data_IF_336896440323
#
_entry.id   IF_336896440323
#
_cell.length_a   1.000
_cell.length_b   1.000
_cell.length_c   1.000
_cell.angle_alpha   90.00
_cell.angle_beta   90.00
_cell.angle_gamma   90.00
#
_symmetry.space_group_name_H-M   'P 1'
#
loop_
_entity.id
_entity.type
_entity.pdbx_description
1 polymer ?
2 non-polymer ?
3 non-polymer ?
4 non-polymer ?
5 non-polymer ?
6 non-polymer ?
7 water ?
#
# COMPACT_ATOMS: atom_id res chain seq x y z
N UNK A 3 -2.37 13.73 -27.60
CA UNK A 3 -1.64 12.44 -27.35
C UNK A 3 -0.21 12.51 -26.74
N UNK A 4 0.49 13.64 -26.90
CA UNK A 4 1.85 13.81 -26.31
C UNK A 4 1.88 13.79 -24.76
N UNK A 5 0.87 14.37 -24.11
CA UNK A 5 0.83 14.36 -22.64
C UNK A 5 0.48 12.96 -22.09
N UNK A 6 -0.20 12.10 -22.87
CA UNK A 6 -0.37 10.66 -22.50
C UNK A 6 1.01 9.99 -22.58
N UNK A 7 1.71 10.26 -23.67
CA UNK A 7 3.09 9.79 -23.85
C UNK A 7 4.02 10.22 -22.70
N UNK A 8 3.81 11.41 -22.16
CA UNK A 8 4.62 11.97 -21.11
C UNK A 8 4.16 11.52 -19.68
N UNK A 9 2.85 11.37 -19.53
CA UNK A 9 2.23 11.13 -18.22
C UNK A 9 1.49 9.78 -18.10
N UNK A 10 1.17 9.18 -19.22
CA UNK A 10 0.32 8.01 -19.27
C UNK A 10 -1.14 8.32 -19.01
N UNK A 11 -1.48 9.62 -18.93
CA UNK A 11 -2.83 10.07 -18.60
C UNK A 11 -3.12 11.40 -19.35
N UNK A 12 -4.40 11.66 -19.61
CA UNK A 12 -4.90 12.96 -20.13
C UNK A 12 -4.85 13.96 -18.99
N UNK A 13 -4.45 15.20 -19.27
CA UNK A 13 -4.51 16.29 -18.26
C UNK A 13 -4.75 17.67 -18.92
N UNK A 14 -5.64 18.47 -18.35
CA UNK A 14 -5.81 19.88 -18.77
C UNK A 14 -4.67 20.76 -18.17
N UNK A 15 -3.94 20.27 -17.15
CA UNK A 15 -2.88 21.03 -16.45
C UNK A 15 -1.51 20.34 -16.47
N UNK A 16 -0.91 20.17 -17.64
CA UNK A 16 0.35 19.44 -17.75
C UNK A 16 1.40 20.00 -16.78
N UNK A 17 1.50 21.31 -16.66
CA UNK A 17 2.53 21.94 -15.85
C UNK A 17 2.37 21.70 -14.37
N UNK A 18 1.19 21.85 -13.87
CA UNK A 18 0.95 21.53 -12.48
C UNK A 18 1.26 20.03 -12.16
N UNK A 19 0.88 19.12 -13.06
CA UNK A 19 1.10 17.71 -12.86
C UNK A 19 2.59 17.42 -12.76
N UNK A 20 3.34 17.96 -13.74
CA UNK A 20 4.77 17.82 -13.78
C UNK A 20 5.47 18.37 -12.57
N UNK A 21 4.98 19.46 -12.01
CA UNK A 21 5.59 20.02 -10.78
C UNK A 21 5.30 19.09 -9.59
N UNK A 22 4.07 18.56 -9.51
CA UNK A 22 3.79 17.60 -8.44
C UNK A 22 4.71 16.39 -8.56
N UNK A 23 4.92 15.90 -9.78
CA UNK A 23 5.75 14.70 -9.97
C UNK A 23 7.22 14.91 -9.77
N UNK A 24 7.66 16.16 -9.58
CA UNK A 24 9.05 16.41 -9.16
C UNK A 24 9.32 15.81 -7.78
N UNK A 25 8.28 15.63 -6.97
CA UNK A 25 8.46 14.96 -5.67
C UNK A 25 8.33 13.42 -5.72
N UNK A 26 8.42 12.84 -6.90
CA UNK A 26 8.17 11.38 -7.09
C UNK A 26 9.00 10.55 -6.13
N UNK A 27 10.27 10.96 -5.88
CA UNK A 27 11.19 10.17 -5.07
C UNK A 27 11.19 10.59 -3.61
N UNK A 28 10.20 11.36 -3.18
CA UNK A 28 10.15 11.88 -1.85
C UNK A 28 8.95 11.43 -1.07
N UNK A 29 9.15 11.27 0.23
CA UNK A 29 8.06 10.90 1.12
C UNK A 29 7.01 12.00 1.15
N UNK A 30 7.40 13.23 0.89
CA UNK A 30 6.44 14.34 0.89
C UNK A 30 5.60 14.59 -0.33
N UNK A 31 5.67 13.71 -1.36
CA UNK A 31 4.76 13.79 -2.50
C UNK A 31 3.31 13.92 -2.06
N UNK A 32 2.54 14.75 -2.75
CA UNK A 32 1.15 14.93 -2.40
C UNK A 32 0.25 14.28 -3.45
N UNK A 33 -0.16 13.05 -3.15
CA UNK A 33 -0.90 12.25 -4.12
C UNK A 33 -2.31 12.79 -4.37
N UNK A 34 -2.86 13.51 -3.41
CA UNK A 34 -4.12 14.22 -3.65
C UNK A 34 -4.04 15.25 -4.76
N UNK A 35 -2.94 15.99 -4.84
CA UNK A 35 -2.74 16.91 -5.95
C UNK A 35 -2.58 16.18 -7.26
N UNK A 36 -1.85 15.06 -7.24
CA UNK A 36 -1.60 14.28 -8.43
C UNK A 36 -2.95 13.82 -8.96
N UNK A 37 -3.80 13.35 -8.09
CA UNK A 37 -5.18 13.00 -8.53
C UNK A 37 -5.88 14.20 -9.15
N UNK A 38 -5.72 15.35 -8.51
CA UNK A 38 -6.33 16.63 -8.95
C UNK A 38 -5.97 17.00 -10.36
N UNK A 39 -4.72 16.76 -10.76
CA UNK A 39 -4.23 17.21 -12.04
C UNK A 39 -4.17 16.13 -13.07
N UNK A 40 -4.80 14.98 -12.79
CA UNK A 40 -4.71 13.83 -13.69
C UNK A 40 -6.07 13.29 -14.04
N UNK A 41 -7.10 14.14 -13.98
CA UNK A 41 -8.48 13.74 -14.16
C UNK A 41 -8.79 12.58 -13.25
N UNK A 42 -8.26 12.62 -12.05
CA UNK A 42 -8.56 11.59 -11.10
C UNK A 42 -8.11 10.17 -11.58
N UNK A 43 -6.93 10.08 -12.17
CA UNK A 43 -6.32 8.79 -12.46
C UNK A 43 -4.96 8.69 -11.75
N UNK A 44 -4.95 8.86 -10.44
CA UNK A 44 -3.67 8.87 -9.75
C UNK A 44 -2.83 7.60 -9.89
N UNK A 45 -3.47 6.43 -9.99
CA UNK A 45 -2.72 5.19 -10.00
C UNK A 45 -2.04 5.00 -11.36
N UNK A 46 -2.77 5.25 -12.44
CA UNK A 46 -2.19 5.19 -13.74
C UNK A 46 -1.06 6.19 -13.84
N UNK A 47 -1.30 7.39 -13.39
CA UNK A 47 -0.25 8.44 -13.50
C UNK A 47 0.99 8.09 -12.69
N UNK A 48 0.79 7.79 -11.43
CA UNK A 48 1.92 7.50 -10.56
C UNK A 48 2.62 6.21 -10.96
N UNK A 49 1.90 5.20 -11.42
CA UNK A 49 2.61 4.00 -11.85
C UNK A 49 3.48 4.22 -13.12
N UNK A 50 2.93 4.93 -14.08
CA UNK A 50 3.67 5.31 -15.28
C UNK A 50 4.91 6.12 -14.90
N UNK A 51 4.76 7.10 -14.00
CA UNK A 51 5.90 7.89 -13.59
C UNK A 51 6.97 6.97 -12.89
N UNK A 52 6.52 6.03 -12.06
CA UNK A 52 7.41 5.16 -11.36
C UNK A 52 8.13 4.25 -12.33
N UNK A 53 7.40 3.68 -13.27
CA UNK A 53 8.03 2.76 -14.19
C UNK A 53 9.01 3.48 -15.13
N UNK A 54 8.68 4.70 -15.55
CA UNK A 54 9.64 5.49 -16.29
C UNK A 54 10.91 5.82 -15.45
N UNK A 55 10.73 6.31 -14.23
CA UNK A 55 11.85 6.69 -13.36
C UNK A 55 12.82 5.53 -13.11
N UNK A 56 12.29 4.33 -12.85
CA UNK A 56 13.17 3.17 -12.62
C UNK A 56 13.56 2.39 -13.89
N UNK A 57 13.24 2.88 -15.08
CA UNK A 57 13.50 2.13 -16.32
C UNK A 57 12.90 0.74 -16.38
N UNK A 58 11.79 0.51 -15.67
CA UNK A 58 11.24 -0.81 -15.61
C UNK A 58 10.71 -1.23 -16.96
N UNK A 59 10.13 -0.30 -17.71
CA UNK A 59 9.53 -0.68 -19.00
C UNK A 59 10.64 -1.15 -19.96
N UNK A 60 11.83 -0.58 -19.85
CA UNK A 60 12.96 -0.97 -20.71
C UNK A 60 13.52 -2.30 -20.27
N UNK A 61 13.82 -2.40 -18.99
CA UNK A 61 14.44 -3.58 -18.44
C UNK A 61 13.61 -4.80 -18.70
N UNK A 62 12.31 -4.74 -18.52
CA UNK A 62 11.46 -5.95 -18.69
C UNK A 62 10.71 -6.01 -19.98
N UNK A 63 11.02 -5.06 -20.87
CA UNK A 63 10.43 -5.01 -22.18
C UNK A 63 8.92 -4.94 -22.16
N UNK A 64 8.43 -4.02 -21.34
CA UNK A 64 6.99 -3.82 -21.21
C UNK A 64 6.57 -2.64 -22.13
N UNK A 65 5.65 -2.88 -23.06
CA UNK A 65 5.18 -1.82 -23.90
C UNK A 65 4.45 -0.79 -23.07
N UNK A 66 4.77 0.49 -23.25
CA UNK A 66 4.11 1.59 -22.53
C UNK A 66 2.63 1.66 -22.88
N UNK A 67 2.26 1.31 -24.12
CA UNK A 67 0.83 1.34 -24.51
C UNK A 67 0.09 0.24 -23.78
N UNK A 68 0.68 -0.94 -23.75
CA UNK A 68 0.05 -2.08 -23.04
C UNK A 68 -0.02 -1.80 -21.53
N UNK A 69 1.02 -1.17 -21.00
CA UNK A 69 1.05 -0.76 -19.61
C UNK A 69 -0.14 0.15 -19.24
N UNK A 70 -0.34 1.20 -20.02
CA UNK A 70 -1.41 2.15 -19.81
C UNK A 70 -2.78 1.49 -19.90
N UNK A 71 -2.99 0.69 -20.94
CA UNK A 71 -4.19 -0.12 -21.03
C UNK A 71 -4.41 -0.97 -19.79
N UNK A 72 -3.38 -1.68 -19.32
CA UNK A 72 -3.53 -2.49 -18.09
C UNK A 72 -3.86 -1.61 -16.84
N UNK A 73 -3.07 -0.54 -16.66
CA UNK A 73 -3.24 0.33 -15.52
C UNK A 73 -4.62 1.02 -15.53
N UNK A 74 -5.17 1.35 -16.72
CA UNK A 74 -6.47 2.00 -16.76
C UNK A 74 -7.56 1.04 -16.33
N UNK A 75 -7.52 -0.20 -16.81
CA UNK A 75 -8.53 -1.18 -16.35
C UNK A 75 -8.31 -1.59 -14.85
N UNK A 76 -7.06 -1.70 -14.41
CA UNK A 76 -6.78 -1.90 -13.00
C UNK A 76 -7.39 -0.77 -12.19
N UNK A 77 -7.16 0.49 -12.59
CA UNK A 77 -7.63 1.62 -11.80
C UNK A 77 -9.16 1.65 -11.79
N UNK A 78 -9.77 1.31 -12.91
CA UNK A 78 -11.26 1.19 -13.03
C UNK A 78 -11.82 0.12 -12.12
N UNK A 79 -11.03 -0.91 -11.78
CA UNK A 79 -11.46 -1.95 -10.87
C UNK A 79 -11.33 -1.58 -9.39
N UNK A 80 -10.77 -0.42 -9.08
CA UNK A 80 -10.93 0.16 -7.77
C UNK A 80 -12.27 0.90 -7.75
N UNK A 81 -12.96 0.91 -6.65
CA UNK A 81 -14.28 1.60 -6.57
C UNK A 81 -14.20 3.03 -6.06
N UNK A 82 -14.56 3.96 -6.92
CA UNK A 82 -14.66 5.40 -6.60
C UNK A 82 -15.53 5.70 -5.40
N UNK A 83 -16.62 4.98 -5.23
CA UNK A 83 -17.51 5.20 -4.09
C UNK A 83 -17.03 4.50 -2.76
N UNK A 84 -15.91 3.80 -2.76
CA UNK A 84 -15.35 3.33 -1.49
C UNK A 84 -14.46 4.47 -0.98
N UNK A 85 -14.67 4.92 0.25
CA UNK A 85 -14.05 6.20 0.65
C UNK A 85 -12.50 6.17 0.84
N UNK A 86 -11.95 5.06 1.29
CA UNK A 86 -10.51 4.92 1.53
C UNK A 86 -9.83 3.98 0.58
N UNK A 87 -10.35 2.75 0.46
CA UNK A 87 -9.76 1.73 -0.38
C UNK A 87 -10.09 1.86 -1.84
N UNK A 88 -9.70 2.99 -2.41
CA UNK A 88 -9.93 3.30 -3.83
C UNK A 88 -8.54 3.49 -4.45
N UNK A 89 -8.50 3.97 -5.67
CA UNK A 89 -7.25 3.94 -6.46
C UNK A 89 -6.24 4.98 -5.96
N UNK A 90 -6.71 5.99 -5.22
CA UNK A 90 -5.83 6.97 -4.59
C UNK A 90 -4.97 6.28 -3.51
N UNK A 91 -5.61 5.45 -2.68
CA UNK A 91 -4.85 4.70 -1.71
C UNK A 91 -3.83 3.77 -2.35
N UNK A 92 -4.22 3.07 -3.40
CA UNK A 92 -3.28 2.23 -4.08
C UNK A 92 -2.09 3.03 -4.63
N UNK A 93 -2.36 4.18 -5.24
CA UNK A 93 -1.35 5.04 -5.76
C UNK A 93 -0.35 5.44 -4.69
N UNK A 94 -0.87 5.85 -3.53
CA UNK A 94 -0.07 6.23 -2.40
C UNK A 94 0.83 5.09 -1.91
N UNK A 95 0.30 3.88 -1.80
CA UNK A 95 1.13 2.75 -1.37
C UNK A 95 2.20 2.42 -2.40
N UNK A 96 1.88 2.54 -3.68
CA UNK A 96 2.82 2.30 -4.71
C UNK A 96 3.91 3.36 -4.68
N UNK A 97 3.54 4.63 -4.56
CA UNK A 97 4.57 5.68 -4.47
C UNK A 97 5.38 5.53 -3.18
N UNK A 98 4.74 5.16 -2.08
CA UNK A 98 5.50 5.02 -0.85
C UNK A 98 6.48 3.84 -0.92
N UNK A 99 6.06 2.76 -1.58
CA UNK A 99 6.89 1.57 -1.75
C UNK A 99 8.09 1.92 -2.63
N UNK A 100 7.84 2.68 -3.71
CA UNK A 100 8.88 3.24 -4.55
C UNK A 100 9.94 4.03 -3.74
N UNK A 101 9.51 4.84 -2.77
CA UNK A 101 10.46 5.58 -1.94
C UNK A 101 11.20 4.61 -1.01
N UNK A 102 10.48 3.72 -0.37
CA UNK A 102 11.15 2.77 0.56
C UNK A 102 12.21 1.89 -0.16
N UNK A 103 11.98 1.55 -1.43
CA UNK A 103 12.94 0.72 -2.15
C UNK A 103 14.29 1.45 -2.30
N UNK A 104 14.27 2.78 -2.25
CA UNK A 104 15.53 3.54 -2.33
C UNK A 104 16.20 3.88 -1.04
N UNK A 105 15.76 3.30 0.06
CA UNK A 105 16.37 3.64 1.33
C UNK A 105 17.85 3.17 1.26
N UNK A 106 18.80 4.07 1.59
CA UNK A 106 20.25 3.77 1.37
C UNK A 106 20.74 2.46 2.02
N UNK A 107 20.23 2.07 3.18
CA UNK A 107 20.61 0.80 3.80
C UNK A 107 20.25 -0.42 2.97
N UNK A 108 19.39 -0.26 1.94
CA UNK A 108 19.04 -1.37 1.06
C UNK A 108 19.63 -1.28 -0.30
N UNK A 109 20.61 -0.41 -0.43
CA UNK A 109 21.17 -0.12 -1.74
C UNK A 109 21.80 -1.38 -2.38
N UNK A 110 21.37 -1.69 -3.62
CA UNK A 110 21.75 -2.84 -4.38
C UNK A 110 21.40 -4.22 -3.79
N UNK A 111 20.56 -4.27 -2.76
CA UNK A 111 20.22 -5.51 -2.11
C UNK A 111 19.26 -6.36 -2.97
N UNK A 112 18.30 -5.73 -3.66
CA UNK A 112 17.25 -6.43 -4.39
C UNK A 112 17.51 -6.50 -5.90
N UNK A 113 17.03 -7.55 -6.51
CA UNK A 113 17.05 -7.65 -7.95
C UNK A 113 16.04 -6.71 -8.57
N UNK A 114 16.24 -6.43 -9.85
CA UNK A 114 15.25 -5.72 -10.62
C UNK A 114 13.85 -6.35 -10.61
N UNK A 115 13.82 -7.67 -10.63
CA UNK A 115 12.56 -8.40 -10.65
C UNK A 115 11.86 -8.23 -9.29
N UNK A 116 12.64 -8.16 -8.22
CA UNK A 116 12.08 -7.95 -6.88
C UNK A 116 11.47 -6.56 -6.77
N UNK A 117 12.13 -5.58 -7.37
CA UNK A 117 11.70 -4.20 -7.36
C UNK A 117 10.39 -4.08 -8.12
N UNK A 118 10.34 -4.68 -9.31
CA UNK A 118 9.12 -4.76 -10.13
C UNK A 118 7.96 -5.42 -9.39
N UNK A 119 8.23 -6.56 -8.74
CA UNK A 119 7.20 -7.27 -7.96
C UNK A 119 6.58 -6.43 -6.85
N UNK A 120 7.42 -5.74 -6.07
CA UNK A 120 6.99 -4.95 -4.98
C UNK A 120 6.12 -3.74 -5.40
N UNK A 121 6.56 -3.04 -6.45
CA UNK A 121 5.75 -1.93 -6.95
C UNK A 121 4.42 -2.42 -7.56
N UNK A 122 4.48 -3.48 -8.36
CA UNK A 122 3.28 -4.08 -8.93
C UNK A 122 2.35 -4.58 -7.82
N UNK A 123 2.90 -5.27 -6.84
CA UNK A 123 2.08 -5.70 -5.69
C UNK A 123 1.35 -4.53 -5.03
N UNK A 124 2.08 -3.46 -4.75
CA UNK A 124 1.48 -2.27 -4.17
C UNK A 124 0.28 -1.75 -5.02
N UNK A 125 0.49 -1.70 -6.32
CA UNK A 125 -0.50 -1.17 -7.22
C UNK A 125 -1.78 -2.02 -7.20
N UNK A 126 -1.65 -3.33 -7.06
CA UNK A 126 -2.85 -4.18 -7.16
C UNK A 126 -3.40 -4.55 -5.79
N UNK A 127 -2.74 -4.11 -4.72
CA UNK A 127 -2.98 -4.79 -3.44
C UNK A 127 -4.38 -4.62 -2.86
N UNK A 128 -5.15 -3.61 -3.32
CA UNK A 128 -6.52 -3.42 -2.83
C UNK A 128 -7.58 -3.44 -3.94
N UNK A 129 -7.21 -3.90 -5.11
CA UNK A 129 -8.14 -3.77 -6.22
C UNK A 129 -9.46 -4.50 -5.97
N UNK A 130 -10.54 -3.86 -6.42
CA UNK A 130 -11.92 -4.35 -6.24
C UNK A 130 -12.26 -4.48 -4.76
N UNK A 131 -11.69 -3.61 -3.92
CA UNK A 131 -12.06 -3.59 -2.51
C UNK A 131 -13.55 -3.12 -2.33
N UNK A 132 -14.39 -3.91 -1.62
CA UNK A 132 -15.81 -3.49 -1.51
C UNK A 132 -16.10 -2.49 -0.42
N UNK A 133 -15.12 -2.08 0.35
CA UNK A 133 -15.37 -1.07 1.37
C UNK A 133 -15.85 -1.62 2.70
N UNK A 134 -15.76 -2.94 2.87
CA UNK A 134 -16.02 -3.63 4.10
C UNK A 134 -14.85 -4.58 4.38
N UNK A 135 -14.64 -4.89 5.64
CA UNK A 135 -13.48 -5.69 6.12
C UNK A 135 -13.70 -7.18 5.93
N UNK A 136 -12.61 -7.94 6.06
CA UNK A 136 -12.69 -9.39 5.95
C UNK A 136 -13.69 -9.89 6.95
N UNK A 137 -13.66 -9.32 8.16
CA UNK A 137 -14.48 -9.84 9.26
C UNK A 137 -15.93 -9.69 8.94
N UNK A 138 -16.31 -8.56 8.32
CA UNK A 138 -17.66 -8.33 7.88
C UNK A 138 -18.08 -9.35 6.84
N UNK A 139 -17.20 -9.59 5.87
CA UNK A 139 -17.47 -10.57 4.85
C UNK A 139 -17.61 -11.96 5.47
N UNK A 140 -16.81 -12.27 6.46
CA UNK A 140 -16.97 -13.54 7.17
C UNK A 140 -18.30 -13.61 7.94
N UNK A 141 -18.61 -12.56 8.71
CA UNK A 141 -19.84 -12.52 9.51
C UNK A 141 -21.12 -12.53 8.69
N UNK A 142 -21.11 -12.02 7.47
CA UNK A 142 -22.29 -11.99 6.67
C UNK A 142 -22.36 -13.21 5.74
N UNK A 143 -21.53 -14.21 5.97
CA UNK A 143 -21.43 -15.33 5.05
C UNK A 143 -21.47 -14.95 3.57
N UNK A 144 -20.59 -14.04 3.22
CA UNK A 144 -20.53 -13.52 1.86
C UNK A 144 -19.94 -14.57 0.93
N UNK A 145 -20.20 -14.45 -0.38
CA UNK A 145 -19.61 -15.34 -1.35
C UNK A 145 -18.07 -15.33 -1.31
N UNK A 146 -17.46 -14.18 -1.06
CA UNK A 146 -15.99 -14.12 -1.04
C UNK A 146 -15.45 -14.93 0.12
N UNK A 147 -16.02 -14.82 1.28
CA UNK A 147 -15.58 -15.61 2.40
C UNK A 147 -15.81 -17.15 2.21
N UNK A 148 -16.92 -17.52 1.60
CA UNK A 148 -17.12 -18.90 1.19
C UNK A 148 -16.06 -19.38 0.18
N UNK A 149 -15.81 -18.57 -0.83
CA UNK A 149 -14.80 -18.93 -1.85
C UNK A 149 -13.40 -19.13 -1.22
N UNK A 150 -13.01 -18.24 -0.31
CA UNK A 150 -11.68 -18.24 0.23
C UNK A 150 -11.57 -18.80 1.64
N UNK A 151 -12.62 -19.45 2.11
CA UNK A 151 -12.47 -20.21 3.38
C UNK A 151 -11.99 -19.34 4.56
N UNK A 152 -12.47 -18.10 4.58
CA UNK A 152 -12.25 -17.13 5.62
C UNK A 152 -10.80 -16.67 5.78
N UNK A 153 -9.89 -17.12 4.93
CA UNK A 153 -8.44 -16.82 5.10
C UNK A 153 -7.98 -15.76 4.12
N UNK A 154 -7.60 -14.61 4.63
CA UNK A 154 -7.12 -13.51 3.82
C UNK A 154 -8.02 -13.32 2.64
N UNK A 155 -9.29 -13.15 2.91
CA UNK A 155 -10.34 -13.22 1.90
C UNK A 155 -10.17 -12.10 0.87
N UNK A 156 -10.11 -10.85 1.31
CA UNK A 156 -9.95 -9.75 0.37
C UNK A 156 -8.59 -9.82 -0.32
N UNK A 157 -7.55 -10.22 0.41
CA UNK A 157 -6.22 -10.18 -0.19
C UNK A 157 -6.08 -11.19 -1.32
N UNK A 158 -6.66 -12.39 -1.12
CA UNK A 158 -6.75 -13.34 -2.20
C UNK A 158 -7.50 -12.82 -3.40
N UNK A 159 -8.60 -12.12 -3.13
CA UNK A 159 -9.42 -11.49 -4.12
C UNK A 159 -8.69 -10.43 -4.88
N UNK A 160 -7.95 -9.56 -4.18
CA UNK A 160 -7.20 -8.51 -4.86
C UNK A 160 -6.22 -9.14 -5.86
N UNK A 161 -5.48 -10.15 -5.41
CA UNK A 161 -4.54 -10.88 -6.28
C UNK A 161 -5.25 -11.49 -7.49
N UNK A 162 -6.37 -12.17 -7.26
CA UNK A 162 -7.04 -12.86 -8.34
C UNK A 162 -7.48 -11.83 -9.35
N UNK A 163 -8.00 -10.71 -8.91
CA UNK A 163 -8.47 -9.71 -9.89
C UNK A 163 -7.28 -9.12 -10.64
N UNK A 164 -6.20 -8.78 -9.93
CA UNK A 164 -5.00 -8.23 -10.52
C UNK A 164 -4.43 -9.09 -11.61
N UNK A 165 -4.36 -10.39 -11.34
CA UNK A 165 -3.84 -11.31 -12.30
C UNK A 165 -4.81 -11.67 -13.41
N UNK A 166 -6.09 -11.74 -13.13
CA UNK A 166 -7.05 -12.05 -14.16
C UNK A 166 -7.03 -10.94 -15.24
N UNK A 167 -6.78 -9.69 -14.83
CA UNK A 167 -6.78 -8.55 -15.74
C UNK A 167 -5.69 -8.65 -16.79
N UNK A 168 -4.59 -9.31 -16.42
CA UNK A 168 -3.51 -9.61 -17.34
C UNK A 168 -3.88 -10.52 -18.44
N UNK A 169 -4.97 -11.27 -18.33
CA UNK A 169 -5.36 -12.20 -19.39
C UNK A 169 -6.41 -11.59 -20.26
N UNK A 170 -6.79 -10.35 -20.01
CA UNK A 170 -7.68 -9.63 -20.92
C UNK A 170 -6.87 -9.27 -22.18
N UNK A 171 -7.49 -9.32 -23.34
CA UNK A 171 -6.82 -8.96 -24.56
C UNK A 171 -6.18 -7.60 -24.44
N UNK A 172 -4.96 -7.46 -24.93
CA UNK A 172 -4.23 -6.18 -24.95
C UNK A 172 -3.70 -5.69 -23.59
N UNK A 173 -3.80 -6.52 -22.54
CA UNK A 173 -3.44 -6.12 -21.16
C UNK A 173 -2.26 -6.88 -20.54
N UNK A 174 -1.60 -7.74 -21.29
CA UNK A 174 -0.58 -8.57 -20.67
C UNK A 174 0.79 -7.91 -20.69
N UNK A 175 1.06 -7.13 -19.66
CA UNK A 175 2.25 -6.36 -19.57
C UNK A 175 3.52 -7.17 -19.38
N UNK A 176 3.38 -8.43 -18.97
CA UNK A 176 4.49 -9.28 -18.74
C UNK A 176 4.77 -10.30 -19.83
N UNK A 177 4.26 -10.05 -21.02
CA UNK A 177 4.32 -11.02 -22.11
C UNK A 177 5.76 -11.35 -22.50
N UNK A 178 6.65 -10.37 -22.43
CA UNK A 178 8.01 -10.56 -22.83
C UNK A 178 8.93 -11.02 -21.73
N UNK A 179 8.44 -11.22 -20.51
CA UNK A 179 9.25 -11.86 -19.48
C UNK A 179 9.53 -13.29 -19.85
N UNK A 180 10.64 -13.87 -19.43
CA UNK A 180 10.81 -15.31 -19.68
C UNK A 180 9.80 -16.09 -18.79
N UNK A 181 9.55 -17.36 -19.09
CA UNK A 181 8.74 -18.20 -18.19
C UNK A 181 9.26 -18.16 -16.72
N UNK A 182 10.57 -18.35 -16.47
CA UNK A 182 11.13 -18.31 -15.12
C UNK A 182 10.91 -16.96 -14.45
N UNK A 183 11.06 -15.86 -15.19
CA UNK A 183 10.79 -14.56 -14.59
C UNK A 183 9.27 -14.42 -14.20
N UNK A 184 8.39 -14.86 -15.08
CA UNK A 184 6.95 -14.79 -14.84
C UNK A 184 6.60 -15.62 -13.63
N UNK A 185 7.16 -16.81 -13.51
CA UNK A 185 6.92 -17.62 -12.32
C UNK A 185 7.43 -17.01 -11.07
N UNK A 186 8.67 -16.56 -11.07
CA UNK A 186 9.20 -15.91 -9.89
C UNK A 186 8.44 -14.63 -9.53
N UNK A 187 8.09 -13.84 -10.54
CA UNK A 187 7.40 -12.58 -10.25
C UNK A 187 6.05 -12.88 -9.59
N UNK A 188 5.32 -13.82 -10.20
CA UNK A 188 4.04 -14.22 -9.69
C UNK A 188 4.07 -14.63 -8.21
N UNK A 189 5.03 -15.46 -7.84
CA UNK A 189 5.18 -15.97 -6.45
C UNK A 189 5.46 -14.80 -5.48
N UNK A 190 6.42 -13.95 -5.83
CA UNK A 190 6.72 -12.80 -5.00
C UNK A 190 5.54 -11.84 -4.81
N UNK A 191 4.83 -11.52 -5.88
CA UNK A 191 3.67 -10.65 -5.78
C UNK A 191 2.55 -11.23 -4.87
N UNK A 192 2.18 -12.49 -5.09
CA UNK A 192 1.30 -13.22 -4.19
C UNK A 192 1.76 -13.10 -2.74
N UNK A 193 2.98 -13.45 -2.48
CA UNK A 193 3.53 -13.32 -1.13
C UNK A 193 3.33 -11.94 -0.50
N UNK A 194 3.67 -10.92 -1.25
CA UNK A 194 3.61 -9.58 -0.72
C UNK A 194 2.17 -9.09 -0.48
N UNK A 195 1.25 -9.37 -1.38
CA UNK A 195 -0.14 -8.90 -1.17
C UNK A 195 -0.77 -9.63 -0.02
N UNK A 196 -0.51 -10.94 0.12
CA UNK A 196 -1.03 -11.71 1.26
C UNK A 196 -0.50 -11.19 2.59
N UNK A 197 0.72 -10.64 2.58
CA UNK A 197 1.30 -9.97 3.75
C UNK A 197 0.62 -8.69 4.14
N UNK A 198 -0.21 -8.10 3.27
CA UNK A 198 -0.95 -6.90 3.67
C UNK A 198 -2.21 -7.18 4.46
N UNK A 199 -2.57 -8.45 4.67
CA UNK A 199 -3.69 -8.83 5.50
C UNK A 199 -3.34 -8.39 6.93
N UNK A 200 -4.13 -7.47 7.46
CA UNK A 200 -3.85 -6.91 8.79
C UNK A 200 -3.81 -7.93 9.86
N UNK A 201 -4.53 -9.05 9.71
CA UNK A 201 -4.52 -10.04 10.75
C UNK A 201 -3.16 -10.76 10.84
N UNK A 202 -2.28 -10.59 9.84
CA UNK A 202 -0.92 -11.12 9.89
C UNK A 202 0.06 -10.10 10.48
N UNK A 203 -0.45 -8.91 10.85
CA UNK A 203 0.43 -7.84 11.31
C UNK A 203 1.42 -8.28 12.42
N UNK A 204 0.93 -8.90 13.50
CA UNK A 204 1.79 -9.29 14.61
C UNK A 204 2.82 -10.34 14.22
N UNK A 205 2.47 -11.31 13.38
CA UNK A 205 3.43 -12.31 12.98
C UNK A 205 4.47 -11.72 12.06
N UNK A 206 4.07 -10.81 11.19
CA UNK A 206 5.04 -10.14 10.38
C UNK A 206 5.98 -9.36 11.28
N UNK A 207 5.42 -8.60 12.19
CA UNK A 207 6.27 -7.81 13.08
C UNK A 207 7.29 -8.64 13.87
N UNK A 208 6.87 -9.79 14.40
CA UNK A 208 7.78 -10.70 15.15
C UNK A 208 8.93 -11.16 14.29
N UNK A 209 8.58 -11.63 13.09
CA UNK A 209 9.60 -11.98 12.11
C UNK A 209 10.54 -10.87 11.80
N UNK A 210 10.02 -9.67 11.64
CA UNK A 210 10.87 -8.53 11.37
C UNK A 210 11.81 -8.24 12.56
N UNK A 211 11.31 -8.42 13.78
CA UNK A 211 12.15 -8.21 14.94
C UNK A 211 13.34 -9.19 14.94
N UNK A 212 13.10 -10.43 14.54
CA UNK A 212 14.18 -11.39 14.43
C UNK A 212 15.23 -10.97 13.45
N UNK A 213 14.78 -10.37 12.37
CA UNK A 213 15.67 -9.86 11.40
C UNK A 213 16.42 -8.64 11.92
N UNK A 214 15.79 -7.80 12.73
CA UNK A 214 16.57 -6.71 13.32
C UNK A 214 17.58 -7.32 14.29
N UNK A 215 17.15 -8.27 15.13
CA UNK A 215 18.02 -8.81 16.20
C UNK A 215 19.30 -9.40 15.57
N UNK A 216 19.16 -10.04 14.40
CA UNK A 216 20.27 -10.65 13.67
C UNK A 216 20.94 -9.81 12.56
N UNK A 217 20.71 -8.50 12.46
CA UNK A 217 21.12 -7.78 11.28
C UNK A 217 22.64 -7.54 11.30
N UNK A 218 23.24 -7.56 10.12
CA UNK A 218 24.60 -7.14 9.99
C UNK A 218 24.73 -6.26 8.76
N UNK A 219 25.65 -5.30 8.84
CA UNK A 219 25.86 -4.29 7.81
C UNK A 219 27.31 -4.17 7.41
N UNK A 220 27.50 -3.70 6.20
CA UNK A 220 28.80 -3.44 5.70
C UNK A 220 29.19 -2.21 6.43
N UNK A 221 30.45 -1.83 6.31
CA UNK A 221 31.00 -0.70 7.04
C UNK A 221 30.52 0.61 6.45
N UNK A 222 29.79 0.54 5.32
CA UNK A 222 29.04 1.70 4.76
C UNK A 222 27.55 1.71 5.17
N UNK A 223 27.13 0.83 6.05
CA UNK A 223 25.73 0.84 6.51
C UNK A 223 24.72 0.10 5.63
N UNK A 224 25.17 -0.65 4.64
CA UNK A 224 24.24 -1.38 3.81
C UNK A 224 23.97 -2.72 4.46
N UNK A 225 22.71 -3.06 4.58
CA UNK A 225 22.29 -4.34 5.08
C UNK A 225 22.78 -5.53 4.28
N UNK A 226 23.18 -6.58 4.98
CA UNK A 226 23.64 -7.78 4.37
C UNK A 226 22.56 -8.86 4.54
N UNK A 227 21.90 -9.22 3.45
CA UNK A 227 20.84 -10.19 3.49
C UNK A 227 21.34 -11.43 2.80
N UNK A 228 21.19 -12.58 3.46
CA UNK A 228 21.91 -13.80 3.02
C UNK A 228 21.29 -14.55 1.85
N UNK A 229 19.98 -14.50 1.71
CA UNK A 229 19.31 -15.34 0.73
C UNK A 229 17.94 -14.80 0.37
N UNK A 230 17.27 -15.49 -0.52
CA UNK A 230 15.94 -15.12 -0.95
C UNK A 230 14.99 -14.94 0.24
N UNK A 231 15.08 -15.85 1.18
CA UNK A 231 14.20 -15.87 2.31
C UNK A 231 14.30 -14.60 3.15
N UNK A 232 15.51 -14.13 3.41
CA UNK A 232 15.71 -12.82 4.05
C UNK A 232 15.11 -11.63 3.24
N UNK A 233 15.38 -11.60 1.92
CA UNK A 233 14.94 -10.50 1.05
C UNK A 233 13.41 -10.43 0.92
N UNK A 234 12.76 -11.57 0.72
CA UNK A 234 11.30 -11.53 0.61
C UNK A 234 10.70 -11.10 1.95
N UNK A 235 11.35 -11.46 3.04
CA UNK A 235 10.83 -11.05 4.34
C UNK A 235 10.95 -9.53 4.52
N UNK A 236 12.03 -8.93 4.06
CA UNK A 236 12.08 -7.48 4.07
C UNK A 236 11.07 -6.83 3.12
N UNK A 237 10.91 -7.35 1.91
CA UNK A 237 9.98 -6.79 0.97
C UNK A 237 8.51 -6.91 1.42
N UNK A 238 8.15 -8.03 2.04
CA UNK A 238 6.79 -8.12 2.55
C UNK A 238 6.57 -7.16 3.72
N UNK A 239 7.57 -6.92 4.54
CA UNK A 239 7.39 -5.88 5.58
C UNK A 239 7.37 -4.48 5.02
N UNK A 240 8.13 -4.27 3.96
CA UNK A 240 8.15 -2.98 3.30
C UNK A 240 6.78 -2.53 2.77
N UNK A 241 6.13 -3.44 2.06
CA UNK A 241 4.82 -3.20 1.49
C UNK A 241 3.80 -3.02 2.60
N UNK A 242 3.90 -3.82 3.63
CA UNK A 242 3.06 -3.65 4.83
C UNK A 242 3.28 -2.27 5.50
N UNK A 243 4.55 -1.83 5.59
CA UNK A 243 4.86 -0.50 6.08
C UNK A 243 4.28 0.63 5.22
N UNK A 244 4.35 0.47 3.90
CA UNK A 244 3.81 1.47 2.99
C UNK A 244 2.29 1.52 3.13
N UNK A 245 1.65 0.35 3.30
CA UNK A 245 0.21 0.29 3.53
C UNK A 245 -0.21 1.00 4.86
N UNK A 246 0.67 1.02 5.85
CA UNK A 246 0.45 1.68 7.13
C UNK A 246 1.33 2.94 7.22
N UNK A 247 1.48 3.68 6.12
CA UNK A 247 2.35 4.81 6.11
C UNK A 247 1.60 6.10 6.34
N UNK A 248 0.25 6.09 6.33
CA UNK A 248 -0.47 7.35 6.32
C UNK A 248 -0.09 8.19 7.53
N UNK A 249 0.07 7.58 8.72
CA UNK A 249 0.40 8.39 9.89
C UNK A 249 1.84 8.91 9.94
N UNK A 250 2.67 8.52 8.96
CA UNK A 250 4.06 8.97 8.87
C UNK A 250 4.27 10.06 7.84
N UNK A 251 3.19 10.51 7.24
CA UNK A 251 3.19 11.62 6.32
C UNK A 251 2.89 12.91 7.08
N UNK A 252 3.04 14.00 6.39
CA UNK A 252 2.72 15.29 6.94
C UNK A 252 1.28 15.26 7.47
N UNK A 253 1.04 16.04 8.51
CA UNK A 253 -0.23 16.04 9.16
C UNK A 253 -1.38 16.38 8.22
N UNK A 254 -1.18 17.32 7.32
CA UNK A 254 -2.20 17.69 6.34
C UNK A 254 -2.60 16.50 5.49
N UNK A 255 -1.66 15.63 5.17
CA UNK A 255 -2.03 14.46 4.39
C UNK A 255 -2.72 13.43 5.29
N UNK A 256 -2.08 13.09 6.40
CA UNK A 256 -2.57 12.11 7.35
C UNK A 256 -4.03 12.40 7.70
N UNK A 257 -4.36 13.68 7.97
CA UNK A 257 -5.74 13.98 8.37
C UNK A 257 -6.78 13.67 7.27
N UNK A 258 -6.39 13.89 6.01
CA UNK A 258 -7.22 13.54 4.87
C UNK A 258 -7.45 12.02 4.81
N UNK A 259 -6.38 11.27 5.01
CA UNK A 259 -6.47 9.84 5.05
C UNK A 259 -7.36 9.37 6.17
N UNK A 260 -7.16 9.89 7.38
CA UNK A 260 -8.06 9.57 8.50
C UNK A 260 -9.52 9.93 8.24
N UNK A 261 -9.81 11.12 7.73
CA UNK A 261 -11.23 11.38 7.35
C UNK A 261 -11.79 10.24 6.41
N UNK A 262 -10.97 9.78 5.49
CA UNK A 262 -11.41 8.76 4.52
C UNK A 262 -11.64 7.42 5.15
N UNK A 263 -10.72 6.98 5.98
CA UNK A 263 -10.85 5.65 6.60
C UNK A 263 -12.04 5.62 7.54
N UNK A 264 -12.26 6.71 8.26
CA UNK A 264 -13.44 6.79 9.14
C UNK A 264 -14.75 6.80 8.35
N UNK A 265 -14.88 7.57 7.25
CA UNK A 265 -16.10 7.49 6.39
C UNK A 265 -16.36 6.02 5.97
N UNK A 266 -15.29 5.32 5.57
CA UNK A 266 -15.43 3.94 5.15
C UNK A 266 -15.90 3.04 6.29
N UNK A 267 -15.26 3.16 7.46
CA UNK A 267 -15.74 2.47 8.64
C UNK A 267 -17.19 2.79 8.97
N UNK A 268 -17.58 4.07 8.89
CA UNK A 268 -18.95 4.46 9.23
C UNK A 268 -19.95 3.90 8.23
N UNK A 269 -19.56 3.81 6.96
CA UNK A 269 -20.43 3.22 5.98
C UNK A 269 -20.64 1.73 6.22
N UNK A 270 -19.60 1.04 6.66
CA UNK A 270 -19.73 -0.37 7.02
C UNK A 270 -20.63 -0.47 8.21
N UNK A 271 -20.40 0.39 9.19
CA UNK A 271 -21.22 0.39 10.37
C UNK A 271 -22.69 0.57 10.05
N UNK A 272 -23.01 1.47 9.13
CA UNK A 272 -24.40 1.61 8.67
C UNK A 272 -24.98 0.32 8.02
N UNK A 273 -24.19 -0.37 7.20
CA UNK A 273 -24.58 -1.66 6.65
C UNK A 273 -24.89 -2.64 7.79
N UNK A 274 -23.97 -2.75 8.72
CA UNK A 274 -24.12 -3.63 9.83
C UNK A 274 -25.46 -3.33 10.53
N UNK A 275 -25.71 -2.04 10.80
CA UNK A 275 -26.92 -1.58 11.49
C UNK A 275 -28.21 -1.82 10.68
N UNK A 276 -28.18 -1.52 9.37
CA UNK A 276 -29.33 -1.77 8.52
C UNK A 276 -29.77 -3.23 8.63
N UNK A 277 -28.82 -4.15 8.80
CA UNK A 277 -29.17 -5.57 8.90
C UNK A 277 -29.11 -6.14 10.31
N UNK A 278 -29.23 -5.27 11.28
CA UNK A 278 -29.39 -5.69 12.65
C UNK A 278 -28.23 -6.40 13.25
N UNK A 279 -27.03 -6.25 12.70
CA UNK A 279 -25.85 -6.83 13.33
C UNK A 279 -25.28 -5.92 14.42
N UNK A 280 -24.50 -6.48 15.35
CA UNK A 280 -23.70 -5.67 16.26
C UNK A 280 -22.70 -4.87 15.41
N UNK A 281 -22.56 -3.59 15.73
CA UNK A 281 -21.69 -2.71 14.98
C UNK A 281 -20.28 -2.97 15.43
N UNK A 282 -19.38 -3.14 14.47
CA UNK A 282 -17.97 -3.39 14.78
C UNK A 282 -17.27 -2.21 15.45
N UNK A 283 -16.22 -2.50 16.25
CA UNK A 283 -15.34 -1.44 16.74
C UNK A 283 -15.00 -0.46 15.61
N UNK A 284 -15.11 0.83 15.92
CA UNK A 284 -14.72 1.90 15.02
C UNK A 284 -15.78 2.25 13.99
N UNK A 285 -16.78 1.40 13.81
CA UNK A 285 -17.73 1.64 12.75
C UNK A 285 -18.98 2.41 13.15
N UNK A 286 -19.10 2.76 14.43
CA UNK A 286 -20.34 3.46 14.90
C UNK A 286 -20.11 4.95 15.04
N UNK A 287 -20.56 5.70 14.04
CA UNK A 287 -20.45 7.15 14.01
C UNK A 287 -21.01 7.84 15.25
N UNK A 288 -21.90 7.17 16.00
CA UNK A 288 -22.50 7.78 17.21
C UNK A 288 -21.52 7.76 18.34
N UNK A 289 -20.85 6.63 18.52
CA UNK A 289 -19.90 6.43 19.61
C UNK A 289 -18.42 6.57 19.23
N UNK A 290 -18.09 6.99 18.03
CA UNK A 290 -16.70 6.94 17.60
C UNK A 290 -15.93 8.07 18.27
N UNK A 291 -14.65 7.86 18.56
CA UNK A 291 -13.77 8.97 18.99
C UNK A 291 -12.47 8.91 18.17
N UNK A 292 -12.49 9.65 17.09
CA UNK A 292 -11.52 9.57 16.03
C UNK A 292 -10.12 9.80 16.53
N UNK A 293 -9.96 10.75 17.46
CA UNK A 293 -8.66 11.18 17.87
C UNK A 293 -7.99 10.16 18.76
N UNK A 294 -8.77 9.59 19.66
CA UNK A 294 -8.31 8.62 20.62
C UNK A 294 -7.94 7.32 19.92
N UNK A 295 -8.77 6.91 18.98
CA UNK A 295 -8.48 5.72 18.19
C UNK A 295 -7.20 5.88 17.38
N UNK A 296 -6.92 7.08 16.84
CA UNK A 296 -5.68 7.26 16.08
C UNK A 296 -4.50 7.11 16.95
N UNK A 297 -4.59 7.64 18.16
CA UNK A 297 -3.53 7.59 19.12
C UNK A 297 -3.27 6.12 19.48
N UNK A 298 -4.35 5.38 19.72
CA UNK A 298 -4.27 3.92 19.94
C UNK A 298 -3.68 3.16 18.77
N UNK A 299 -4.15 3.49 17.58
CA UNK A 299 -3.62 2.87 16.35
C UNK A 299 -2.09 3.05 16.22
N UNK A 300 -1.61 4.26 16.50
CA UNK A 300 -0.19 4.54 16.43
C UNK A 300 0.58 3.84 17.52
N UNK A 301 0.10 3.93 18.75
CA UNK A 301 0.82 3.40 19.88
C UNK A 301 0.94 1.90 19.83
N UNK A 302 -0.11 1.22 19.36
CA UNK A 302 -0.13 -0.25 19.39
C UNK A 302 0.20 -0.94 18.07
N UNK A 303 0.04 -0.27 16.94
CA UNK A 303 0.23 -0.92 15.65
C UNK A 303 1.30 -0.22 14.83
N UNK A 304 1.06 1.03 14.50
CA UNK A 304 1.91 1.74 13.51
C UNK A 304 3.31 2.01 14.05
N UNK A 305 3.39 2.57 15.25
CA UNK A 305 4.69 2.87 15.87
C UNK A 305 5.59 1.66 16.11
N UNK A 306 5.09 0.61 16.76
CA UNK A 306 5.94 -0.57 16.89
C UNK A 306 6.47 -1.08 15.54
N UNK A 307 5.67 -0.99 14.49
CA UNK A 307 6.08 -1.50 13.16
C UNK A 307 7.22 -0.63 12.62
N UNK A 308 6.99 0.67 12.62
CA UNK A 308 7.91 1.61 12.06
C UNK A 308 9.17 1.80 12.90
N UNK A 309 9.06 1.58 14.20
CA UNK A 309 10.22 1.64 15.05
C UNK A 309 11.15 0.49 14.71
N UNK A 310 10.58 -0.69 14.48
CA UNK A 310 11.37 -1.83 14.04
C UNK A 310 11.97 -1.63 12.60
N UNK A 311 11.18 -1.15 11.65
CA UNK A 311 11.70 -0.94 10.33
C UNK A 311 12.88 0.05 10.46
N UNK A 312 12.65 1.12 11.22
CA UNK A 312 13.68 2.17 11.48
C UNK A 312 14.97 1.60 12.08
N UNK A 313 14.82 0.64 12.98
CA UNK A 313 15.93 -0.08 13.56
C UNK A 313 16.65 -0.85 12.46
N UNK A 314 15.90 -1.58 11.61
CA UNK A 314 16.49 -2.33 10.48
C UNK A 314 17.32 -1.45 9.54
N UNK A 315 16.79 -0.32 9.11
CA UNK A 315 17.49 0.48 8.13
C UNK A 315 18.20 1.70 8.78
N UNK A 316 18.54 1.67 10.03
CA UNK A 316 18.92 2.96 10.63
C UNK A 316 20.17 3.51 9.92
N UNK A 317 20.29 4.85 9.78
CA UNK A 317 19.41 5.91 10.34
C UNK A 317 18.40 6.44 9.36
N UNK A 318 18.18 5.73 8.24
CA UNK A 318 17.47 6.26 7.07
C UNK A 318 15.98 6.64 7.32
N UNK A 319 15.33 6.00 8.28
CA UNK A 319 13.89 6.25 8.52
C UNK A 319 13.62 7.08 9.78
N UNK A 320 14.68 7.66 10.38
CA UNK A 320 14.50 8.45 11.61
C UNK A 320 13.50 9.55 11.45
N UNK A 321 13.54 10.27 10.32
CA UNK A 321 12.60 11.37 10.10
C UNK A 321 11.13 10.94 9.94
N UNK A 322 10.93 9.74 9.39
CA UNK A 322 9.63 9.16 9.21
C UNK A 322 9.13 8.88 10.59
N UNK A 323 9.99 8.32 11.43
CA UNK A 323 9.63 8.05 12.81
C UNK A 323 9.29 9.34 13.59
N UNK A 324 10.14 10.34 13.48
CA UNK A 324 9.88 11.66 14.11
C UNK A 324 8.49 12.25 13.69
N UNK A 325 8.15 12.15 12.43
CA UNK A 325 6.87 12.62 11.96
C UNK A 325 5.73 11.81 12.61
N UNK A 326 5.92 10.49 12.71
CA UNK A 326 4.91 9.63 13.26
C UNK A 326 4.64 10.00 14.73
N UNK A 327 5.69 10.24 15.49
CA UNK A 327 5.56 10.70 16.88
C UNK A 327 4.91 12.06 16.99
N UNK A 328 5.24 12.96 16.08
CA UNK A 328 4.70 14.30 16.06
C UNK A 328 3.19 14.30 15.79
N UNK A 329 2.80 13.49 14.82
CA UNK A 329 1.43 13.30 14.51
C UNK A 329 0.61 12.69 15.64
N UNK A 330 1.21 11.72 16.33
CA UNK A 330 0.62 11.14 17.52
C UNK A 330 0.37 12.26 18.54
N UNK A 331 1.37 13.12 18.70
CA UNK A 331 1.17 14.25 19.62
C UNK A 331 0.03 15.18 19.22
N UNK A 332 -0.11 15.46 17.93
CA UNK A 332 -1.23 16.28 17.47
C UNK A 332 -2.57 15.62 17.77
N UNK A 333 -2.71 14.33 17.44
CA UNK A 333 -4.02 13.66 17.68
C UNK A 333 -4.35 13.58 19.17
N UNK A 334 -3.34 13.27 19.97
CA UNK A 334 -3.44 13.25 21.43
C UNK A 334 -3.98 14.62 21.92
N UNK A 335 -3.45 15.71 21.37
CA UNK A 335 -3.80 17.04 21.79
C UNK A 335 -5.21 17.43 21.48
N UNK A 336 -5.86 16.71 20.54
CA UNK A 336 -7.18 17.01 20.05
C UNK A 336 -8.21 16.07 20.58
N UNK A 337 -7.85 15.15 21.45
CA UNK A 337 -8.84 14.36 22.16
C UNK A 337 -9.73 15.32 22.98
N UNK A 338 -11.06 15.25 22.83
CA UNK A 338 -11.88 16.23 23.61
C UNK A 338 -11.75 16.01 25.12
N UNK A 339 -11.66 17.10 25.90
CA UNK A 339 -11.41 17.02 27.36
C UNK A 339 -12.72 17.26 28.12
N UNK A 355 -9.78 -2.84 18.36
CA UNK A 355 -8.51 -2.52 17.66
C UNK A 355 -7.60 -3.74 17.47
N UNK A 356 -7.12 -4.30 18.58
CA UNK A 356 -6.01 -5.29 18.57
C UNK A 356 -6.31 -6.61 17.85
N UNK A 357 -7.54 -7.11 17.99
CA UNK A 357 -7.97 -8.34 17.33
C UNK A 357 -8.01 -8.22 15.78
N UNK A 358 -8.28 -7.00 15.29
CA UNK A 358 -8.17 -6.68 13.84
C UNK A 358 -6.72 -6.83 13.31
N UNK A 359 -5.73 -6.91 14.21
CA UNK A 359 -4.28 -6.99 13.85
C UNK A 359 -3.55 -8.23 14.38
N UNK A 360 -4.31 -9.26 14.74
CA UNK A 360 -3.76 -10.50 15.34
C UNK A 360 -4.56 -11.74 14.88
N UNK A 361 -3.99 -12.92 15.10
CA UNK A 361 -4.56 -14.25 14.74
C UNK A 361 -4.53 -14.46 13.22
X LIG B 1 -4.06 -0.96 1.31
X LIG C 1 -5.89 -4.42 1.99
X LIG D 1 -14.19 1.77 -10.55
X LIG E 1 -10.22 -4.67 9.06
X LIG E 1 -9.70 -3.66 8.58
X LIG E 1 -10.49 -2.61 8.30
X LIG E 1 -8.23 -3.70 8.30
X LIG E 1 -7.69 -2.28 8.22
X LIG E 1 -7.23 -1.62 9.38
X LIG E 1 -6.64 -0.35 9.28
X LIG E 1 -7.52 -1.65 6.97
X LIG E 1 -6.95 -0.38 6.88
X LIG E 1 -6.50 0.27 8.03
X LIG E 1 -6.04 1.57 7.93
X LIG E 1 -6.21 2.43 8.95
X LIG E 1 -5.85 3.72 8.79
X LIG E 1 -5.99 4.61 9.82
X LIG E 1 -5.53 5.99 9.63
X LIG E 1 -4.21 6.02 8.90
X LIG E 1 -5.46 6.56 8.21
X LIG E 1 -6.56 4.22 10.99
X LIG E 1 -6.78 2.03 10.11
X LIG E 1 -6.95 2.92 11.14
X LIG E 1 -7.50 2.51 12.32
X LIG E 1 -7.66 3.41 13.36
X LIG E 1 -7.89 1.18 12.47
X LIG E 1 -8.46 0.76 13.66
X LIG E 1 -9.02 -0.95 13.83
X LIG E 1 -8.62 1.66 14.71
X LIG E 1 -8.21 2.98 14.57
X LIG F 1 -8.96 8.05 -6.83
X LIG F 1 -8.72 9.48 -6.98
X LIG F 1 -10.11 7.58 -7.73
X LIG F 1 -11.31 7.25 -6.94
X LIG G 1 8.67 6.21 -24.43
X LIG G 1 7.30 6.43 -24.22
X LIG G 1 8.74 4.77 -24.05
X LIG G 1 8.18 4.74 -22.76
X LIG H 1 0.41 -8.75 -25.37
X LIG H 1 1.16 -8.06 -24.33
X LIG H 1 -1.01 -8.16 -25.45
X LIG H 1 -1.74 -8.34 -24.21
X LIG I 1 0.61 6.15 -25.25
X LIG I 1 0.88 5.91 -26.63
X LIG I 1 1.87 6.68 -24.58
X LIG I 1 2.83 5.63 -24.35
X LIG J 1 20.89 -10.55 -4.77
X LIG J 1 19.55 -10.04 -4.85
X LIG J 1 21.65 -10.03 -5.99
X LIG J 1 21.48 -8.61 -6.06
X LIG K 1 -13.43 -1.68 11.54
X LIG K 1 -12.63 -2.47 12.42
X LIG K 1 -13.17 -2.25 10.21
X LIG K 1 -11.98 -3.04 10.37
#
# INVERSE_FOLDING_TARGET
GSHMSISRFGVNTENEDHLAKELEDLNKWGLNIFNVAGYSHNRPLTCIMYAIFQERDLLKTFRISSDTFITYMMTLEDHYHSDVAYHNSLHAADVAQSTHVLLSTPALDAVFTDLEILAAIFAAAIHDVDHPGVSNQFLINTNSELALMYNDESVLENHHLAVGFKLLQEEHCDIFMNLTKKQRQTLRKMVIDMVLATDMSKHMSLLADLKTMVETKKVTSSGVLLLDNYTDRIQVLRNMVHCADLSNPTKSLELYRQWTDRIMEEFFQQGDKERERGMEISPMCDKHTASVEKSQVGFIDYIVHPLWETWADLVQPDAQDILDTLEDNRNWYQSMIPQSPSPPLDEQNRDCQGLMEKFQFELTLDEEDSEG
ZN ZN
MG MG
NA NA
2O5 O C16 O1 C15 C12 C11 C10 C13 C14 C9 N3 C8 N1 C7 C17 C19 C18 N N2 C6 C2 C1 C3 C4 CL C5 C
EDO C1 O1 C2 O2
EDO C1 O1 C2 O2
EDO C1 O1 C2 O2
EDO C1 O1 C2 O2
EDO C1 O1 C2 O2
EDO C1 O1 C2 O2
#
